data_IF_740891765372
#
_entry.id   IF_740891765372
#
_cell.length_a   1.000
_cell.length_b   1.000
_cell.length_c   1.000
_cell.angle_alpha   90.00
_cell.angle_beta   90.00
_cell.angle_gamma   90.00
#
_symmetry.space_group_name_H-M   'P 1'
#
loop_
_entity.id
_entity.type
_entity.pdbx_description
1 polymer ?
#
# COMPACT_ATOMS: atom_id res chain seq x y z
N UNK A 1 32.30 -21.90 8.84
CA UNK A 1 32.37 -20.34 9.71
C UNK A 1 30.95 -20.52 11.18
N UNK A 2 31.64 -20.39 12.13
CA UNK A 2 30.13 -20.89 13.34
C UNK A 2 29.95 -20.18 14.05
N UNK A 3 29.44 -18.80 13.04
CA UNK A 3 28.66 -17.51 12.96
C UNK A 3 27.24 -17.17 12.23
N UNK A 4 26.98 -18.45 11.04
CA UNK A 4 25.96 -18.11 10.20
C UNK A 4 25.85 -19.56 9.03
N UNK A 5 24.73 -19.88 8.74
CA UNK A 5 24.25 -21.11 7.84
C UNK A 5 24.41 -20.89 6.50
N UNK A 6 24.93 -20.39 6.29
CA UNK A 6 25.08 -19.55 5.05
C UNK A 6 25.83 -20.14 3.79
N UNK A 7 25.26 -20.82 2.76
CA UNK A 7 25.75 -21.50 1.52
C UNK A 7 27.05 -20.28 0.85
N UNK A 8 28.24 -20.54 0.95
CA UNK A 8 29.57 -20.31 0.33
C UNK A 8 29.35 -20.58 -1.47
N UNK A 9 29.67 -21.85 -1.85
CA UNK A 9 29.69 -22.34 -3.10
C UNK A 9 27.92 -22.70 -3.46
N UNK A 10 27.03 -21.58 -3.54
CA UNK A 10 26.18 -21.50 -4.09
C UNK A 10 26.08 -21.35 -6.16
N UNK A 11 25.75 -22.62 -6.48
CA UNK A 11 25.60 -22.87 -7.71
C UNK A 11 25.06 -21.32 -8.80
N UNK A 12 25.49 -20.73 -10.00
CA UNK A 12 25.44 -19.63 -10.41
C UNK A 12 23.53 -19.99 -10.99
N UNK A 13 23.66 -18.85 -9.95
CA UNK A 13 21.16 -18.46 -10.00
C UNK A 13 20.75 -18.90 -8.92
N UNK A 14 21.50 -20.25 -7.86
CA UNK A 14 20.99 -19.79 -6.55
C UNK A 14 20.50 -19.00 -5.87
N UNK A 15 19.39 -19.01 -5.72
CA UNK A 15 18.52 -18.29 -4.49
C UNK A 15 17.71 -18.75 -3.66
N UNK A 16 17.43 -18.26 -2.40
CA UNK A 16 16.17 -18.71 -1.59
C UNK A 16 15.09 -19.39 -2.20
N UNK A 17 14.83 -18.27 -3.22
CA UNK A 17 13.47 -18.28 -3.48
C UNK A 17 13.46 -19.49 -4.76
N UNK A 18 14.87 -19.60 -4.99
CA UNK A 18 14.97 -20.75 -6.09
C UNK A 18 14.45 -22.37 -5.58
N UNK A 19 15.00 -22.10 -4.62
CA UNK A 19 15.52 -23.52 -3.43
C UNK A 19 13.98 -23.91 -2.95
N UNK A 20 13.13 -22.46 -2.40
CA UNK A 20 11.78 -22.94 -2.21
C UNK A 20 10.77 -23.38 -3.46
N UNK A 21 11.31 -22.63 -4.58
CA UNK A 21 10.34 -22.86 -5.84
C UNK A 21 10.52 -24.45 -6.52
N UNK A 22 11.70 -24.84 -6.22
CA UNK A 22 12.22 -26.47 -6.49
C UNK A 22 11.66 -27.37 -5.66
N UNK A 23 11.67 -27.02 -3.64
CA UNK A 23 11.18 -27.73 -3.33
C UNK A 23 9.55 -28.04 -3.13
N UNK A 24 8.80 -26.91 -3.95
CA UNK A 24 7.21 -27.08 -4.14
C UNK A 24 7.16 -27.87 -4.77
N UNK A 25 7.96 -27.75 -5.96
CA UNK A 25 7.91 -28.71 -7.56
C UNK A 25 7.95 -30.61 -6.65
N UNK A 26 9.16 -30.43 -6.08
CA UNK A 26 9.38 -31.56 -5.72
C UNK A 26 8.41 -32.74 -4.47
N UNK A 27 7.44 -31.54 -3.47
CA UNK A 27 6.68 -32.00 -2.94
C UNK A 27 5.43 -32.48 -3.65
N UNK A 28 4.96 -31.78 -4.47
CA UNK A 28 4.18 -31.89 -5.34
C UNK A 28 4.12 -32.88 -6.10
N UNK A 29 5.26 -33.47 -7.08
CA UNK A 29 5.92 -34.41 -7.54
C UNK A 29 5.89 -35.68 -6.93
N UNK A 30 6.47 -35.72 -5.25
CA UNK A 30 5.87 -36.74 -4.32
C UNK A 30 4.65 -37.09 -4.08
N UNK A 31 3.56 -36.24 -4.26
CA UNK A 31 2.51 -36.76 -3.89
C UNK A 31 1.31 -36.78 -5.00
N UNK A 32 1.76 -36.11 -6.25
CA UNK A 32 0.84 -36.37 -7.25
C UNK A 32 1.54 -37.03 -8.58
N UNK A 33 2.42 -37.20 -8.50
CA UNK A 33 3.68 -38.07 -9.46
C UNK A 33 3.50 -37.04 -10.99
N UNK A 34 3.52 -35.87 -10.43
CA UNK A 34 3.40 -35.08 -11.63
C UNK A 34 3.72 -33.73 -11.15
N UNK A 35 4.03 -32.81 -12.94
CA UNK A 35 4.83 -31.02 -12.06
C UNK A 35 3.90 -30.10 -12.35
N UNK A 36 3.94 -29.11 -11.20
CA UNK A 36 2.87 -28.50 -11.73
C UNK A 36 3.81 -27.15 -13.02
N UNK A 37 2.75 -26.79 -14.10
CA UNK A 37 3.24 -25.85 -15.02
C UNK A 37 4.18 -24.28 -14.68
N UNK A 38 3.64 -23.85 -13.60
CA UNK A 38 4.44 -22.54 -13.05
C UNK A 38 5.51 -22.98 -12.51
N UNK A 39 6.27 -23.74 -11.85
CA UNK A 39 7.38 -24.32 -11.29
C UNK A 39 7.96 -24.88 -12.60
N UNK A 40 9.70 -24.65 -11.95
CA UNK A 40 10.79 -25.20 -12.64
C UNK A 40 10.81 -26.51 -12.62
N UNK A 41 10.79 -27.35 -13.63
CA UNK A 41 10.65 -29.02 -13.92
C UNK A 41 12.24 -29.11 -13.33
N UNK A 42 12.01 -30.48 -12.27
CA UNK A 42 12.62 -31.41 -11.78
C UNK A 42 12.95 -32.71 -12.30
N UNK A 43 13.84 -33.32 -13.27
CA UNK A 43 13.85 -34.17 -13.64
C UNK A 43 12.94 -34.41 -14.83
N UNK A 44 12.71 -33.94 -15.85
CA UNK A 44 12.24 -34.31 -17.14
C UNK A 44 10.62 -34.58 -16.78
N UNK A 45 10.02 -34.14 -15.91
CA UNK A 45 8.88 -35.35 -15.47
C UNK A 45 7.37 -34.58 -16.68
N UNK A 46 6.40 -35.41 -16.81
CA UNK A 46 4.99 -34.72 -17.16
C UNK A 46 4.42 -33.82 -16.34
N UNK A 47 3.76 -32.44 -16.94
CA UNK A 47 2.91 -31.55 -16.38
C UNK A 47 2.02 -32.30 -15.74
N UNK A 48 1.48 -32.07 -14.68
CA UNK A 48 -0.40 -32.25 -14.23
C UNK A 48 -1.11 -31.88 -15.48
N UNK A 49 -2.48 -32.43 -15.90
CA UNK A 49 -3.30 -32.10 -16.35
C UNK A 49 -4.17 -31.75 -15.32
N UNK A 50 -5.35 -31.19 -16.18
CA UNK A 50 -6.45 -31.14 -15.30
C UNK A 50 -6.76 -31.82 -14.78
N UNK A 51 -6.88 -33.35 -14.81
CA UNK A 51 -7.24 -34.47 -14.09
C UNK A 51 -6.68 -34.34 -12.81
N UNK A 52 -5.81 -33.82 -12.15
CA UNK A 52 -4.31 -33.60 -11.45
C UNK A 52 -4.80 -32.23 -10.63
N UNK A 53 -5.45 -31.45 -11.39
CA UNK A 53 -5.55 -30.28 -10.61
C UNK A 53 -6.07 -30.23 -9.10
N UNK A 54 -6.61 -30.92 -8.66
CA UNK A 54 -7.14 -31.11 -7.48
C UNK A 54 -6.08 -31.35 -6.59
N UNK A 55 -4.98 -32.71 -6.83
CA UNK A 55 -3.92 -32.88 -6.18
C UNK A 55 -2.69 -31.89 -5.57
N UNK A 56 -2.97 -30.98 -6.97
CA UNK A 56 -1.74 -30.00 -7.23
C UNK A 56 -2.15 -28.91 -5.73
N UNK A 57 -3.65 -28.86 -5.80
CA UNK A 57 -4.34 -27.69 -5.23
C UNK A 57 -4.64 -28.38 -3.90
N UNK A 58 -4.65 -29.09 -3.61
CA UNK A 58 -4.82 -29.58 -2.00
C UNK A 58 -2.82 -29.61 -1.78
N UNK A 59 -2.03 -29.83 -2.24
CA UNK A 59 -0.60 -29.73 -1.81
C UNK A 59 -0.16 -28.13 -1.35
N UNK A 60 -0.81 -27.78 -2.19
CA UNK A 60 -0.77 -25.89 -2.27
C UNK A 60 -1.24 -25.41 -0.78
N UNK A 61 -3.03 -26.00 -1.04
CA UNK A 61 -3.83 -25.12 -0.22
C UNK A 61 -3.89 -25.72 1.33
N UNK A 62 -2.77 -26.16 2.00
CA UNK A 62 -1.99 -26.43 3.08
C UNK A 62 -1.66 -24.91 3.54
N UNK A 63 -2.39 -23.96 3.42
CA UNK A 63 -2.27 -22.81 4.12
C UNK A 63 -1.02 -21.76 4.82
N UNK A 64 0.01 -22.54 3.55
CA UNK A 64 1.38 -21.62 3.25
C UNK A 64 2.57 -22.46 3.31
N UNK A 65 2.78 -23.00 1.93
CA UNK A 65 3.79 -23.79 1.58
C UNK A 65 4.88 -23.72 2.32
N UNK A 66 5.22 -24.50 3.45
CA UNK A 66 5.81 -24.23 4.79
C UNK A 66 7.41 -24.99 4.46
N UNK A 67 8.59 -24.59 4.01
CA UNK A 67 9.59 -25.66 3.39
C UNK A 67 9.88 -26.44 4.59
N UNK A 68 9.31 -25.87 5.83
CA UNK A 68 10.12 -26.80 7.51
C UNK A 68 8.98 -28.00 7.45
N UNK A 69 7.58 -27.97 6.71
CA UNK A 69 6.83 -29.37 6.67
C UNK A 69 7.26 -30.50 6.06
N UNK A 70 7.63 -30.45 4.71
CA UNK A 70 8.24 -30.68 3.72
C UNK A 70 9.57 -31.28 3.79
N UNK A 71 10.31 -30.92 4.94
CA UNK A 71 11.72 -31.11 5.55
C UNK A 71 12.95 -30.48 4.17
N UNK A 72 12.50 -28.94 3.94
CA UNK A 72 13.32 -28.40 3.22
C UNK A 72 14.29 -27.55 3.78
N UNK A 73 15.18 -27.55 3.94
CA UNK A 73 16.31 -26.81 4.60
C UNK A 73 16.68 -25.77 2.89
N UNK A 74 16.51 -24.65 2.91
CA UNK A 74 16.87 -23.65 1.94
C UNK A 74 17.85 -22.49 3.01
N UNK A 75 18.82 -22.53 3.03
CA UNK A 75 20.23 -21.92 3.52
C UNK A 75 20.16 -20.60 2.47
N UNK A 76 20.00 -19.05 2.90
CA UNK A 76 20.88 -18.12 1.84
C UNK A 76 22.07 -18.56 1.70
N UNK A 77 22.16 -17.97 0.39
CA UNK A 77 23.79 -17.64 -0.31
C UNK A 77 24.21 -16.83 0.23
N UNK A 78 25.61 -17.05 0.87
CA UNK A 78 26.19 -15.81 1.51
C UNK A 78 26.64 -14.84 0.62
N UNK A 79 26.33 -14.75 -0.59
CA UNK A 79 26.15 -13.30 -1.63
C UNK A 79 25.21 -13.80 -2.05
N UNK A 80 24.10 -12.45 -2.30
CA UNK A 80 23.03 -12.07 -2.47
C UNK A 80 23.24 -11.04 -2.89
N UNK A 81 21.95 -10.35 -4.16
CA UNK A 81 21.58 -8.97 -4.47
C UNK A 81 20.03 -8.65 -3.80
N UNK A 82 19.59 -8.01 -2.71
CA UNK A 82 18.36 -7.72 -2.39
C UNK A 82 17.56 -6.02 -3.29
N UNK A 83 16.92 -6.32 -3.56
CA UNK A 83 16.34 -4.70 -4.11
C UNK A 83 15.32 -4.61 -3.73
N UNK A 84 15.66 -3.21 -3.03
CA UNK A 84 14.27 -2.53 -1.60
C UNK A 84 13.96 -1.76 -3.39
N UNK A 85 12.38 -2.06 -2.81
CA UNK A 85 11.30 -1.45 -3.54
C UNK A 85 10.28 -0.51 -3.04
N UNK A 86 9.90 0.82 -3.41
CA UNK A 86 9.63 1.52 -2.93
C UNK A 86 8.19 1.13 -4.11
N UNK A 87 7.30 0.76 -2.64
CA UNK A 87 5.85 0.82 -3.90
C UNK A 87 5.16 2.52 -3.64
N UNK A 88 4.42 2.72 -4.61
CA UNK A 88 3.89 4.20 -4.84
C UNK A 88 2.33 3.45 -5.07
N UNK A 89 1.43 4.19 -4.08
CA UNK A 89 -0.15 3.70 -4.36
C UNK A 89 -0.71 4.72 -5.24
N UNK A 90 -1.55 4.88 -6.32
CA UNK A 90 -2.56 5.56 -6.43
C UNK A 90 -3.77 5.22 -6.53
N UNK A 91 -5.31 6.10 -6.08
CA UNK A 91 -6.51 5.30 -5.98
C UNK A 91 -7.22 5.06 -7.70
N UNK A 92 -7.05 3.59 -7.97
CA UNK A 92 -7.92 3.44 -8.90
C UNK A 92 -9.87 2.99 -8.41
N UNK A 93 -10.67 3.61 -8.82
CA UNK A 93 -12.30 2.69 -7.99
C UNK A 93 -12.46 1.68 -8.77
N UNK A 94 -12.91 0.91 -8.19
CA UNK A 94 -13.35 -0.76 -8.23
C UNK A 94 -14.05 -0.75 -6.58
N UNK A 95 -15.54 -1.55 -7.00
CA UNK A 95 -16.55 -1.56 -6.59
C UNK A 95 -17.02 -1.07 -4.68
N UNK A 96 -15.67 -1.70 -4.22
CA UNK A 96 -16.07 -1.56 -2.53
C UNK A 96 -15.79 -0.23 -1.65
N UNK A 97 -15.26 0.62 -2.96
CA UNK A 97 -15.02 2.06 -2.74
C UNK A 97 -16.02 2.76 -1.82
N UNK A 98 -17.19 2.54 -1.85
CA UNK A 98 -18.33 3.79 -1.46
C UNK A 98 -18.68 3.70 0.35
N UNK A 99 -17.91 3.67 1.17
CA UNK A 99 -17.32 3.98 2.41
C UNK A 99 -16.54 5.06 2.27
N UNK A 100 -15.21 4.77 1.83
CA UNK A 100 -14.21 5.63 1.71
C UNK A 100 -14.22 6.60 0.75
N UNK A 101 -15.48 6.53 0.05
CA UNK A 101 -15.93 7.54 -0.60
C UNK A 101 -16.83 8.56 -0.09
N UNK A 102 -17.89 8.46 0.55
CA UNK A 102 -18.65 8.98 1.29
C UNK A 102 -17.76 9.68 2.54
N UNK A 103 -16.60 9.14 2.85
CA UNK A 103 -15.94 9.91 4.10
C UNK A 103 -15.15 10.65 3.64
N UNK A 104 -14.20 10.87 2.33
CA UNK A 104 -13.90 11.73 1.43
C UNK A 104 -15.00 13.35 1.05
N UNK A 105 -15.81 12.44 0.42
CA UNK A 105 -17.18 13.76 -0.39
C UNK A 105 -17.56 14.13 1.09
N UNK A 106 -17.56 13.95 2.39
CA UNK A 106 -18.18 14.78 3.47
C UNK A 106 -16.97 16.21 4.10
N UNK A 107 -15.11 15.22 3.82
CA UNK A 107 -14.28 16.73 3.86
C UNK A 107 -14.46 17.18 3.01
N UNK A 108 -14.86 16.66 1.54
CA UNK A 108 -14.62 18.34 1.01
C UNK A 108 -15.74 18.86 1.21
N UNK A 109 -16.62 18.70 1.53
CA UNK A 109 -18.10 19.36 1.86
C UNK A 109 -17.30 20.09 2.92
N UNK A 110 -17.21 20.07 3.99
CA UNK A 110 -16.64 20.77 4.98
C UNK A 110 -15.75 21.61 4.32
N UNK A 111 -14.90 21.40 3.89
CA UNK A 111 -13.83 22.29 2.94
C UNK A 111 -14.86 23.20 2.30
N UNK A 112 -15.82 23.33 1.53
CA UNK A 112 -16.07 23.92 0.70
C UNK A 112 -17.34 25.33 1.70
N UNK A 113 -17.79 24.34 3.03
CA UNK A 113 -18.66 25.24 3.65
C UNK A 113 -17.80 26.35 4.78
N UNK A 114 -16.46 25.56 5.42
CA UNK A 114 -15.52 26.54 6.08
C UNK A 114 -15.26 27.50 5.31
N UNK A 115 -15.22 27.82 3.48
CA UNK A 115 -14.73 28.81 2.55
C UNK A 115 -15.41 29.65 2.69
N UNK A 116 -16.70 29.52 2.32
CA UNK A 116 -18.08 30.48 2.36
C UNK A 116 -18.14 31.03 3.75
N UNK A 117 -18.29 30.27 4.62
CA UNK A 117 -18.54 30.81 6.15
C UNK A 117 -17.45 31.74 6.37
N UNK A 118 -16.03 31.42 6.19
CA UNK A 118 -14.48 32.18 6.54
C UNK A 118 -15.17 33.27 5.64
N UNK A 119 -15.25 34.01 4.50
CA UNK A 119 -15.41 34.87 3.87
C UNK A 119 -16.48 35.84 4.41
N UNK A 120 -17.55 35.25 4.98
CA UNK A 120 -18.48 36.21 5.58
C UNK A 120 -18.35 36.62 6.61
N UNK A 121 -17.58 35.88 7.06
CA UNK A 121 -16.92 36.22 8.35
C UNK A 121 -15.92 37.15 8.34
N UNK A 122 -14.94 37.02 7.77
CA UNK A 122 -13.79 38.08 7.46
C UNK A 122 -14.28 39.54 7.03
N UNK A 123 -15.80 39.40 6.33
CA UNK A 123 -16.13 40.38 5.72
C UNK A 123 -16.33 41.38 6.91
N UNK A 124 -17.07 40.58 7.44
CA UNK A 124 -18.23 41.43 8.28
C UNK A 124 -16.91 41.64 10.18
N UNK A 125 -16.07 41.45 9.96
CA UNK A 125 -14.67 41.91 10.72
C UNK A 125 -14.33 43.16 10.33
N UNK A 126 -13.63 43.07 9.07
CA UNK A 126 -13.36 44.19 8.24
C UNK A 126 -14.14 45.08 8.27
N UNK A 127 -15.03 45.37 7.71
CA UNK A 127 -16.19 46.10 8.09
C UNK A 127 -16.13 47.22 9.33
N UNK A 128 -16.42 46.08 10.33
CA UNK A 128 -16.30 46.32 11.64
C UNK A 128 -15.50 47.36 12.19
N UNK A 129 -14.10 47.16 11.91
CA UNK A 129 -12.87 47.72 12.70
C UNK A 129 -12.44 48.89 11.43
N UNK A 130 -13.28 49.06 10.20
CA UNK A 130 -13.04 50.30 9.33
C UNK A 130 -13.93 50.92 9.28
N UNK A 131 -15.56 50.95 9.83
CA UNK A 131 -16.57 51.73 9.43
C UNK A 131 -16.79 52.19 11.47
N UNK A 132 -16.35 51.31 12.34
CA UNK A 132 -16.38 52.10 13.82
C UNK A 132 -15.39 53.27 13.19
N UNK A 133 -14.44 53.34 13.04
CA UNK A 133 -13.26 55.04 13.24
C UNK A 133 -13.82 55.60 12.00
N UNK A 134 -14.29 55.14 11.14
CA UNK A 134 -14.73 56.07 10.51
C UNK A 134 -16.50 56.78 10.89
N UNK A 135 -17.18 56.27 11.65
CA UNK A 135 -18.24 56.38 12.24
C UNK A 135 -17.68 57.88 13.10
N UNK A 136 -16.67 57.02 14.30
CA UNK A 136 -16.11 58.16 14.95
C UNK A 136 -15.32 58.97 14.87
N UNK A 137 -14.48 58.96 13.34
CA UNK A 137 -14.32 60.01 12.62
C UNK A 137 -15.45 61.11 12.04
N UNK A 138 -16.90 60.90 11.81
CA UNK A 138 -18.00 61.19 10.87
C UNK A 138 -18.34 62.34 12.24
N UNK A 139 -18.84 61.43 13.31
CA UNK A 139 -19.30 62.02 14.51
C UNK A 139 -18.26 63.03 15.08
N UNK A 140 -17.25 62.48 15.04
CA UNK A 140 -15.86 63.96 15.87
C UNK A 140 -15.95 64.86 14.93
N UNK A 141 -16.47 64.93 13.61
CA UNK A 141 -15.93 66.01 12.51
C UNK A 141 -17.56 67.28 12.93
N UNK A 142 -18.13 66.01 13.10
CA UNK A 142 -19.65 66.88 13.49
C UNK A 142 -19.58 68.25 14.57
N UNK A 143 -18.50 67.16 15.31
CA UNK A 143 -17.94 68.19 16.63
C UNK A 143 -16.65 69.70 16.13
N UNK A 144 -16.24 69.46 14.83
CA UNK A 144 -15.04 70.30 14.69
C UNK A 144 -16.01 71.24 13.51
N UNK A 145 -17.32 70.80 13.09
CA UNK A 145 -18.33 71.96 12.40
C UNK A 145 -18.81 72.97 13.11
N UNK A 146 -18.57 73.14 14.81
CA UNK A 146 -19.02 74.03 15.82
C UNK A 146 -18.15 74.74 15.95
N UNK A 147 -16.62 74.54 15.83
CA UNK A 147 -15.73 75.53 15.72
C UNK A 147 -15.04 76.30 14.76
N UNK A 148 -16.19 76.28 13.49
CA UNK A 148 -16.24 77.49 12.14
C UNK A 148 -17.11 77.89 12.23
N UNK A 149 -18.01 79.15 12.74
CA UNK A 149 -18.45 79.74 12.60
C UNK A 149 -18.61 80.99 14.31
#
# INVERSE_FOLDING_TARGET
>A
HPYSNCLLDAPSGYSTNACYESCEQLAILTHCDCGDPQLPLINGTNYCGYDSEMCVEATKSFGNFSPSFYGCSCPPPCKSVTYDRTLSSAKLSLSSAKLASFFEKFTMLVSDLAQFMGLWLGFSAITFFEIIPLILSLCGCRSCHNIRH
#
